data_IF_526084474716
#
_entry.id   IF_526084474716
#
_cell.length_a   1.000
_cell.length_b   1.000
_cell.length_c   1.000
_cell.angle_alpha   90.00
_cell.angle_beta   90.00
_cell.angle_gamma   90.00
#
_symmetry.space_group_name_H-M   'P 1'
#
loop_
_entity.id
_entity.type
_entity.pdbx_description
1 polymer ?
#
# COMPACT_ATOMS: atom_id res chain seq x y z
N UNK A 1 -18.10 -53.84 46.78
CA UNK A 1 -18.04 -52.92 48.07
C UNK A 1 -18.11 -51.64 47.06
N UNK A 2 -19.82 -50.72 46.70
CA UNK A 2 -20.10 -49.93 45.51
C UNK A 2 -19.46 -48.82 46.38
N UNK A 3 -18.61 -48.02 46.04
CA UNK A 3 -18.88 -46.40 46.36
C UNK A 3 -19.56 -45.42 45.20
N UNK A 4 -20.66 -45.00 46.15
CA UNK A 4 -21.24 -44.14 45.45
C UNK A 4 -20.61 -42.65 45.30
N UNK A 5 -20.34 -42.12 44.46
CA UNK A 5 -19.86 -40.46 44.75
C UNK A 5 -20.94 -40.04 44.47
N UNK A 6 -21.59 -39.05 44.88
CA UNK A 6 -22.28 -37.94 45.23
C UNK A 6 -21.87 -37.13 44.18
N UNK A 7 -22.55 -36.18 43.47
CA UNK A 7 -21.74 -34.97 42.55
C UNK A 7 -22.15 -33.86 43.06
N UNK A 8 -21.44 -32.91 43.59
CA UNK A 8 -21.64 -31.32 44.23
C UNK A 8 -22.36 -30.67 43.49
N UNK A 9 -23.34 -29.75 44.06
CA UNK A 9 -24.32 -29.01 43.19
C UNK A 9 -23.49 -27.62 42.84
N UNK A 10 -22.45 -27.46 43.04
CA UNK A 10 -21.75 -26.06 43.44
C UNK A 10 -21.26 -25.28 42.08
N UNK A 11 -21.01 -26.37 41.02
CA UNK A 11 -20.63 -25.83 39.79
C UNK A 11 -20.88 -24.51 38.84
N UNK A 12 -22.81 -24.34 39.13
CA UNK A 12 -23.12 -23.54 38.05
C UNK A 12 -23.18 -21.96 38.37
N UNK A 13 -22.55 -21.18 40.00
CA UNK A 13 -22.88 -20.29 40.23
C UNK A 13 -21.87 -19.59 39.54
N UNK A 14 -20.00 -20.46 39.90
CA UNK A 14 -18.97 -19.69 39.38
C UNK A 14 -19.26 -19.29 37.64
N UNK A 15 -20.01 -19.74 37.02
CA UNK A 15 -20.17 -19.75 35.58
C UNK A 15 -21.21 -18.80 35.52
N UNK A 16 -21.78 -18.84 36.31
CA UNK A 16 -22.61 -17.27 35.82
C UNK A 16 -22.20 -16.23 36.77
N UNK A 17 -21.08 -16.27 37.54
CA UNK A 17 -20.24 -14.54 38.03
C UNK A 17 -19.44 -14.42 36.84
N UNK A 18 -19.11 -15.31 36.06
CA UNK A 18 -17.73 -15.21 35.04
C UNK A 18 -18.58 -14.61 34.18
N UNK A 19 -19.58 -15.09 33.35
CA UNK A 19 -20.10 -14.64 32.33
C UNK A 19 -21.04 -13.34 32.22
N UNK A 20 -21.58 -12.99 34.01
CA UNK A 20 -21.78 -11.73 34.05
C UNK A 20 -20.85 -10.48 34.06
N UNK A 21 -19.28 -11.11 34.79
CA UNK A 21 -18.04 -9.84 34.86
C UNK A 21 -18.20 -9.76 33.21
N UNK A 22 -17.75 -10.99 32.40
CA UNK A 22 -17.88 -10.81 31.22
C UNK A 22 -18.32 -9.92 30.03
N UNK A 23 -19.59 -9.71 30.40
CA UNK A 23 -20.63 -9.18 29.93
C UNK A 23 -20.37 -7.51 30.38
N UNK A 24 -20.28 -7.38 31.41
CA UNK A 24 -19.94 -6.00 32.09
C UNK A 24 -18.47 -4.94 31.21
N UNK A 25 -17.58 -5.88 31.09
CA UNK A 25 -16.63 -5.51 30.56
C UNK A 25 -16.60 -4.85 29.32
N UNK A 26 -17.46 -5.99 28.25
CA UNK A 26 -18.36 -5.20 26.99
C UNK A 26 -18.71 -4.62 27.29
N UNK A 27 -19.39 -3.87 28.17
CA UNK A 27 -20.26 -2.72 28.12
C UNK A 27 -19.47 -1.50 28.00
N UNK A 28 -18.88 -1.55 29.05
CA UNK A 28 -17.64 -0.44 29.22
C UNK A 28 -16.80 -0.20 27.96
N UNK A 29 -15.94 -1.35 27.37
CA UNK A 29 -15.90 -1.03 26.20
C UNK A 29 -16.17 -0.45 25.31
N UNK A 30 -17.55 -1.31 25.04
CA UNK A 30 -18.62 -0.42 23.99
C UNK A 30 -18.83 1.25 24.07
N UNK A 31 -18.88 1.30 25.36
CA UNK A 31 -19.09 2.42 25.76
C UNK A 31 -17.76 3.58 25.90
N UNK A 32 -16.29 3.11 25.62
CA UNK A 32 -15.64 3.43 25.90
C UNK A 32 -15.03 3.80 24.46
N UNK A 33 -15.47 2.78 23.58
CA UNK A 33 -15.01 3.18 21.71
C UNK A 33 -16.10 3.57 21.39
N UNK A 34 -17.57 4.21 21.85
CA UNK A 34 -18.25 5.08 21.45
C UNK A 34 -18.26 6.39 21.74
N UNK A 35 -17.27 6.48 23.10
CA UNK A 35 -16.61 7.93 23.55
C UNK A 35 -15.65 8.28 22.64
N UNK A 36 -14.99 7.36 22.50
CA UNK A 36 -13.88 7.60 22.10
C UNK A 36 -13.91 8.03 20.29
N UNK A 37 -15.03 7.25 19.92
CA UNK A 37 -16.08 7.60 18.47
C UNK A 37 -16.53 8.76 18.13
N UNK A 38 -17.21 9.27 19.32
CA UNK A 38 -17.71 10.58 19.27
C UNK A 38 -16.86 11.87 19.63
N UNK A 39 -15.92 11.14 20.23
CA UNK A 39 -14.32 12.43 20.44
C UNK A 39 -13.79 12.50 19.08
N UNK A 40 -13.38 11.83 18.27
CA UNK A 40 -12.75 11.82 16.71
C UNK A 40 -13.94 12.05 16.20
N UNK A 41 -14.79 11.72 15.94
CA UNK A 41 -16.27 11.34 15.03
C UNK A 41 -17.25 12.49 15.67
N UNK A 42 -16.65 13.80 15.81
CA UNK A 42 -17.74 15.03 16.27
C UNK A 42 -18.67 14.70 14.61
N UNK A 43 -19.40 14.21 14.14
CA UNK A 43 -20.37 13.84 13.26
C UNK A 43 -21.33 15.57 13.40
N UNK A 44 -21.28 16.64 14.06
CA UNK A 44 -22.00 17.53 13.96
C UNK A 44 -21.32 18.75 13.01
N UNK A 45 -19.73 17.90 12.81
CA UNK A 45 -18.75 18.51 12.01
C UNK A 45 -19.33 18.24 10.58
N UNK A 46 -20.08 16.89 10.20
CA UNK A 46 -21.13 16.71 9.42
C UNK A 46 -22.20 17.25 8.75
N UNK A 47 -22.73 18.25 9.44
CA UNK A 47 -23.94 18.96 8.86
C UNK A 47 -23.42 19.41 7.73
N UNK A 48 -24.74 18.94 6.49
CA UNK A 48 -24.26 19.19 5.40
C UNK A 48 -24.67 21.01 4.97
N UNK A 49 -25.03 22.15 5.68
CA UNK A 49 -25.10 23.46 5.41
C UNK A 49 -24.06 23.91 5.81
N UNK A 50 -23.50 24.18 4.68
CA UNK A 50 -23.02 25.66 4.41
C UNK A 50 -21.72 26.23 5.55
N UNK A 51 -20.69 25.32 5.27
CA UNK A 51 -19.72 26.86 5.59
C UNK A 51 -18.37 26.99 4.86
N UNK A 52 -18.16 27.78 3.98
CA UNK A 52 -16.94 27.64 3.02
C UNK A 52 -15.78 27.80 4.61
N UNK A 53 -15.97 27.64 5.13
CA UNK A 53 -15.15 28.13 6.83
C UNK A 53 -14.51 26.28 7.10
N UNK A 54 -15.69 25.82 6.74
CA UNK A 54 -15.63 24.07 7.11
C UNK A 54 -14.56 23.32 6.26
N UNK A 55 -14.99 23.79 4.63
CA UNK A 55 -14.05 23.31 3.92
C UNK A 55 -12.39 23.87 4.17
N UNK A 56 -12.45 25.24 4.04
CA UNK A 56 -10.92 25.87 4.37
C UNK A 56 -10.05 24.91 5.61
N UNK A 57 -11.15 24.73 6.56
CA UNK A 57 -10.30 23.91 7.73
C UNK A 57 -9.90 22.59 7.19
N UNK A 58 -10.69 21.92 6.87
CA UNK A 58 -10.31 20.31 6.12
C UNK A 58 -9.22 20.33 5.32
N UNK A 59 -9.59 21.58 4.27
CA UNK A 59 -8.33 21.76 3.28
C UNK A 59 -6.74 22.09 4.35
N UNK A 60 -6.90 22.75 5.09
CA UNK A 60 -5.89 23.37 6.09
C UNK A 60 -5.12 22.34 7.10
N UNK A 61 -5.69 21.67 7.53
CA UNK A 61 -5.55 20.33 8.60
C UNK A 61 -4.89 19.04 7.46
N UNK A 62 -5.57 19.34 6.10
CA UNK A 62 -5.09 18.00 5.36
C UNK A 62 -3.32 18.57 4.98
N UNK A 63 -3.20 20.13 4.62
CA UNK A 63 -2.29 20.58 4.13
C UNK A 63 -1.25 20.79 5.28
N UNK A 64 -1.61 20.85 6.54
CA UNK A 64 -0.63 21.09 7.57
C UNK A 64 0.10 19.01 8.18
N UNK A 65 -1.17 18.50 7.96
CA UNK A 65 -0.23 17.32 8.13
C UNK A 65 0.70 16.65 6.99
N UNK A 66 -0.09 17.07 5.54
CA UNK A 66 1.19 16.35 4.57
C UNK A 66 2.76 17.35 4.71
N UNK A 67 2.02 18.64 5.04
CA UNK A 67 3.53 19.59 5.50
C UNK A 67 4.55 18.55 6.16
N UNK A 68 3.38 18.45 7.58
CA UNK A 68 4.44 18.14 8.54
C UNK A 68 5.45 16.62 7.99
N UNK A 69 4.68 15.89 7.38
CA UNK A 69 4.84 14.40 6.84
C UNK A 69 6.10 14.55 5.56
N UNK A 70 5.82 15.41 5.04
CA UNK A 70 6.68 15.91 3.60
C UNK A 70 8.19 15.62 4.14
N UNK A 71 9.13 15.76 4.50
CA UNK A 71 10.51 15.42 4.55
C UNK A 71 10.58 13.56 5.35
N UNK A 72 9.39 12.75 5.75
CA UNK A 72 9.70 11.71 5.89
C UNK A 72 9.52 11.22 4.72
N UNK A 73 8.07 11.26 4.03
CA UNK A 73 8.04 10.99 2.99
C UNK A 73 9.18 11.03 1.54
N UNK A 74 9.73 12.37 1.40
CA UNK A 74 10.92 12.31 0.73
C UNK A 74 11.60 11.40 1.13
N UNK A 75 12.16 11.66 2.08
CA UNK A 75 13.47 10.57 2.61
C UNK A 75 13.44 9.20 2.18
N UNK A 76 11.64 8.75 2.39
CA UNK A 76 11.22 7.19 2.16
C UNK A 76 11.66 7.15 0.62
N UNK A 77 10.63 8.41 -0.48
CA UNK A 77 10.89 7.92 -1.81
C UNK A 77 12.04 7.83 -2.23
N UNK A 78 13.52 8.70 -1.76
CA UNK A 78 14.40 8.53 -2.22
C UNK A 78 15.29 6.94 -2.13
N UNK A 79 14.73 6.51 -0.78
CA UNK A 79 15.48 5.29 -0.33
C UNK A 79 14.59 4.16 -0.95
N UNK A 80 13.66 4.56 -1.63
CA UNK A 80 12.67 3.34 -2.09
C UNK A 80 13.19 3.29 -3.60
N UNK A 81 13.53 4.48 -4.64
CA UNK A 81 14.00 4.68 -5.87
C UNK A 81 15.23 4.51 -6.04
N UNK A 82 15.93 4.65 -4.48
CA UNK A 82 17.61 3.78 -4.58
C UNK A 82 17.60 2.35 -4.77
N UNK A 83 16.61 1.82 -3.95
CA UNK A 83 16.34 0.51 -3.93
C UNK A 83 16.08 0.08 -5.06
N UNK A 84 15.01 0.06 -5.75
CA UNK A 84 14.39 -0.06 -7.16
C UNK A 84 15.19 0.07 -8.23
N UNK A 85 15.95 1.15 -8.30
CA UNK A 85 17.49 1.05 -9.16
C UNK A 85 18.36 0.22 -8.95
N UNK A 86 18.88 0.26 -7.37
CA UNK A 86 19.85 -0.96 -7.55
C UNK A 86 19.26 -2.61 -7.36
N UNK A 87 18.05 -2.97 -7.33
CA UNK A 87 17.11 -3.85 -7.56
C UNK A 87 17.29 -4.47 -8.72
N UNK A 88 16.72 -3.44 -10.18
CA UNK A 88 16.83 -3.09 -11.15
C UNK A 88 18.15 -3.61 -11.94
N UNK A 89 19.02 -2.44 -11.72
CA UNK A 89 20.49 -3.05 -11.70
C UNK A 89 21.17 -4.33 -11.72
N UNK A 90 20.80 -5.02 -10.77
CA UNK A 90 21.39 -6.16 -10.41
C UNK A 90 20.58 -7.40 -11.40
N UNK A 91 19.40 -6.88 -12.05
CA UNK A 91 18.00 -7.98 -12.30
C UNK A 91 18.74 -7.57 -14.17
N UNK A 92 19.24 -6.32 -14.70
CA UNK A 92 19.77 -6.36 -15.55
C UNK A 92 20.94 -6.95 -15.78
N UNK A 93 21.81 -6.87 -15.17
CA UNK A 93 23.61 -7.47 -14.74
C UNK A 93 23.22 -9.36 -15.13
N UNK A 94 22.35 -9.50 -14.35
CA UNK A 94 22.01 -11.48 -14.19
C UNK A 94 21.89 -11.17 -15.41
N UNK A 95 21.00 -10.90 -15.90
CA UNK A 95 20.16 -10.88 -17.46
C UNK A 95 21.02 -11.33 -18.37
N UNK A 96 21.74 -10.26 -18.58
CA UNK A 96 23.48 -9.64 -19.32
C UNK A 96 24.17 -11.09 -19.02
N UNK A 97 24.67 -11.27 -18.20
CA UNK A 97 25.57 -12.36 -17.63
C UNK A 97 25.44 -13.85 -17.71
N UNK A 98 24.60 -14.04 -17.44
CA UNK A 98 23.83 -15.13 -16.99
C UNK A 98 23.33 -15.75 -18.56
N UNK A 99 23.32 -16.30 -18.94
CA UNK A 99 22.69 -17.00 -20.26
C UNK A 99 21.79 -18.20 -20.07
N UNK A 100 22.66 -19.01 -19.16
CA UNK A 100 22.08 -20.18 -19.13
C UNK A 100 21.11 -20.65 -18.42
N UNK A 101 20.45 -19.57 -17.37
CA UNK A 101 19.95 -19.50 -16.08
C UNK A 101 18.47 -19.36 -16.56
N UNK A 102 17.54 -20.22 -16.69
CA UNK A 102 15.90 -19.77 -16.68
C UNK A 102 16.16 -18.14 -15.93
N UNK A 103 15.02 -17.54 -16.30
CA UNK A 103 15.00 -15.93 -15.70
C UNK A 103 14.01 -15.85 -14.95
N UNK A 104 14.28 -16.74 -13.33
CA UNK A 104 13.18 -16.42 -12.69
C UNK A 104 12.46 -15.51 -12.71
N UNK A 105 10.84 -15.02 -12.34
CA UNK A 105 10.47 -14.39 -12.43
C UNK A 105 9.62 -14.07 -11.26
N UNK A 106 9.29 -12.72 -10.50
CA UNK A 106 8.62 -12.78 -9.17
C UNK A 106 7.18 -13.72 -8.95
N UNK A 107 6.73 -13.90 -9.88
CA UNK A 107 5.59 -14.80 -10.16
C UNK A 107 6.09 -16.09 -11.10
N UNK A 108 6.52 -17.53 -11.50
CA UNK A 108 6.18 -18.35 -12.45
C UNK A 108 4.82 -17.82 -13.39
N UNK A 109 5.20 -17.17 -13.99
CA UNK A 109 4.09 -17.45 -15.20
C UNK A 109 4.31 -18.17 -16.67
N UNK A 110 3.55 -19.26 -17.03
CA UNK A 110 3.84 -20.73 -18.24
C UNK A 110 2.75 -19.38 -19.38
N UNK A 111 3.93 -19.18 -20.03
CA UNK A 111 3.64 -18.62 -21.56
C UNK A 111 3.68 -19.85 -22.60
N UNK A 112 2.31 -19.96 -22.76
CA UNK A 112 2.44 -21.44 -23.80
C UNK A 112 1.83 -20.65 -24.97
N UNK A 113 3.00 -20.59 -25.60
CA UNK A 113 3.21 -20.41 -27.21
C UNK A 113 4.36 -19.50 -27.40
N UNK A 114 4.79 -19.07 -26.88
CA UNK A 114 6.05 -18.28 -27.40
C UNK A 114 7.67 -18.70 -26.77
N UNK A 115 8.52 -18.57 -27.88
CA UNK A 115 9.53 -18.72 -27.89
C UNK A 115 10.71 -18.27 -26.87
N UNK A 116 11.32 -19.01 -25.93
CA UNK A 116 11.85 -18.57 -24.61
C UNK A 116 13.06 -17.29 -24.81
N UNK A 117 13.57 -16.84 -26.16
CA UNK A 117 14.37 -15.84 -26.76
C UNK A 117 13.83 -15.21 -27.04
N UNK A 118 12.46 -14.69 -27.65
CA UNK A 118 11.69 -13.73 -27.35
C UNK A 118 11.61 -13.53 -26.36
N UNK A 119 11.00 -14.18 -25.66
CA UNK A 119 10.50 -13.47 -23.97
C UNK A 119 11.43 -12.85 -23.04
N UNK A 120 12.96 -13.31 -23.70
CA UNK A 120 14.11 -12.98 -22.62
C UNK A 120 14.74 -12.02 -23.34
N UNK A 121 14.19 -11.16 -24.91
CA UNK A 121 14.37 -9.84 -25.76
C UNK A 121 13.73 -9.27 -25.03
N UNK A 122 12.38 -9.24 -24.50
CA UNK A 122 11.25 -8.74 -24.39
C UNK A 122 11.58 -8.28 -22.78
N UNK A 123 12.14 -9.19 -21.98
CA UNK A 123 12.70 -8.45 -20.73
C UNK A 123 13.56 -8.11 -20.28
N UNK A 124 14.82 -7.83 -21.29
CA UNK A 124 15.93 -7.42 -21.46
C UNK A 124 15.50 -5.81 -21.31
N UNK A 125 14.63 -5.23 -22.75
CA UNK A 125 14.16 -4.16 -22.99
C UNK A 125 12.92 -3.72 -21.88
N UNK A 126 11.97 -4.60 -21.09
CA UNK A 126 11.51 -3.92 -19.90
C UNK A 126 12.61 -3.44 -19.23
N UNK A 127 13.37 -4.38 -18.67
CA UNK A 127 14.66 -3.77 -17.29
C UNK A 127 15.12 -2.70 -17.84
N UNK A 128 15.40 -2.18 -18.93
CA UNK A 128 16.26 -1.13 -19.48
C UNK A 128 14.69 0.29 -19.14
N UNK A 129 13.76 0.06 -19.71
CA UNK A 129 12.51 0.85 -19.74
C UNK A 129 12.90 1.30 -18.35
N UNK A 130 12.27 -0.13 -17.44
CA UNK A 130 11.81 -0.02 -16.29
C UNK A 130 13.30 0.80 -15.13
N UNK A 131 14.73 0.44 -15.64
CA UNK A 131 15.83 1.00 -14.47
C UNK A 131 15.91 2.47 -15.54
N UNK A 132 15.78 2.92 -16.65
CA UNK A 132 15.53 4.11 -16.42
C UNK A 132 14.16 5.33 -16.06
N UNK A 133 13.36 4.39 -16.00
CA UNK A 133 11.99 5.12 -14.62
C UNK A 133 12.38 5.20 -13.80
N UNK A 134 13.27 4.37 -13.35
CA UNK A 134 13.59 4.13 -11.54
C UNK A 134 15.10 5.71 -11.46
N UNK A 135 15.54 5.59 -12.48
CA UNK A 135 16.45 6.96 -13.03
C UNK A 135 15.57 8.06 -12.67
N UNK A 136 14.89 8.48 -13.53
CA UNK A 136 14.02 9.65 -13.63
C UNK A 136 13.24 9.60 -12.32
N UNK A 137 12.76 8.77 -11.69
CA UNK A 137 12.31 8.66 -10.51
C UNK A 137 12.81 9.42 -9.44
N UNK A 138 14.38 8.45 -9.34
CA UNK A 138 15.40 8.87 -8.55
C UNK A 138 15.57 10.35 -8.50
N UNK A 139 16.25 11.00 -9.46
CA UNK A 139 16.70 12.15 -10.11
C UNK A 139 15.68 13.05 -9.65
N UNK A 140 14.21 12.85 -10.22
CA UNK A 140 12.85 13.79 -9.56
C UNK A 140 12.70 13.62 -8.02
N UNK A 141 13.17 12.83 -7.26
CA UNK A 141 12.80 13.25 -5.74
C UNK A 141 13.98 14.13 -5.32
N UNK A 142 15.31 13.46 -5.88
CA UNK A 142 16.57 14.58 -5.56
C UNK A 142 16.73 15.62 -5.59
N UNK A 143 15.99 16.33 -7.15
CA UNK A 143 16.40 17.37 -7.44
C UNK A 143 14.65 17.77 -7.23
N UNK A 144 14.09 17.36 -6.87
CA UNK A 144 12.47 18.15 -6.26
C UNK A 144 12.27 18.21 -7.68
N UNK A 145 12.23 17.71 -8.69
CA UNK A 145 11.89 18.32 -10.05
C UNK A 145 10.27 17.59 -10.28
N UNK A 146 9.63 17.97 -10.65
CA UNK A 146 8.15 17.02 -10.67
C UNK A 146 7.60 16.58 -12.08
N UNK A 147 8.71 17.18 -12.89
CA UNK A 147 8.49 17.04 -14.49
C UNK A 147 9.30 15.71 -14.67
N UNK A 148 9.91 15.13 -14.05
CA UNK A 148 11.30 13.82 -13.61
C UNK A 148 10.19 12.94 -13.14
N UNK A 149 8.86 13.12 -12.40
CA UNK A 149 8.46 12.32 -11.69
C UNK A 149 7.21 11.91 -12.36
N UNK A 150 6.90 12.05 -13.39
CA UNK A 150 5.75 12.05 -14.06
C UNK A 150 6.00 10.65 -14.87
N UNK A 151 6.51 10.62 -15.64
CA UNK A 151 6.95 9.44 -16.47
C UNK A 151 6.48 7.74 -15.85
N UNK A 152 6.86 8.23 -14.62
CA UNK A 152 7.23 7.00 -13.44
C UNK A 152 5.69 6.58 -13.02
N UNK A 153 4.92 7.55 -13.05
CA UNK A 153 3.26 7.80 -12.50
C UNK A 153 2.49 7.32 -13.85
N UNK A 154 3.15 7.62 -15.10
CA UNK A 154 2.07 7.12 -16.09
C UNK A 154 2.39 5.61 -16.74
N UNK A 155 3.72 5.10 -16.55
CA UNK A 155 4.14 4.13 -16.87
C UNK A 155 3.98 2.85 -15.87
N UNK A 156 3.43 3.49 -14.47
CA UNK A 156 2.99 2.47 -13.66
C UNK A 156 1.29 2.32 -13.14
N UNK A 157 0.55 3.38 -14.04
CA UNK A 157 -0.30 3.86 -14.41
C UNK A 157 -1.00 3.14 -15.46
N UNK A 158 -0.06 2.46 -16.59
CA UNK A 158 -0.41 1.48 -17.48
C UNK A 158 -0.54 0.47 -17.04
N UNK A 159 1.19 -0.13 -16.41
CA UNK A 159 1.27 -1.55 -16.23
C UNK A 159 0.18 -2.17 -14.85
N UNK A 160 -0.03 -1.08 -14.07
CA UNK A 160 -0.39 -2.11 -12.78
C UNK A 160 -1.85 -2.52 -12.94
N UNK A 161 -2.43 -1.56 -13.84
CA UNK A 161 -4.19 -2.85 -14.37
C UNK A 161 -4.21 -3.28 -15.39
N UNK A 162 -2.85 -3.40 -16.27
CA UNK A 162 -2.46 -4.67 -16.90
C UNK A 162 -2.29 -5.91 -16.67
N UNK A 163 -1.28 -5.33 -15.44
CA UNK A 163 -0.71 -6.93 -15.09
C UNK A 163 -2.12 -7.46 -13.24
N UNK A 164 -2.85 -6.76 -13.10
CA UNK A 164 -4.14 -6.61 -12.32
C UNK A 164 -5.24 -7.43 -13.59
N UNK A 165 -5.34 -7.06 -14.48
CA UNK A 165 -6.34 -8.32 -15.34
C UNK A 165 -5.72 -9.64 -16.09
N UNK A 166 -4.30 -9.28 -16.31
CA UNK A 166 -3.55 -11.07 -16.30
C UNK A 166 -4.15 -11.63 -15.42
N UNK A 167 -4.05 -11.42 -13.98
CA UNK A 167 -3.35 -12.11 -12.99
C UNK A 167 -4.84 -12.43 -12.60
N UNK A 168 -5.68 -11.10 -12.80
CA UNK A 168 -7.41 -11.85 -12.65
C UNK A 168 -7.89 -12.79 -13.65
N UNK A 169 -6.91 -13.49 -14.86
CA UNK A 169 -7.65 -13.99 -15.74
C UNK A 169 -6.62 -15.15 -15.26
N UNK A 170 -5.76 -15.46 -14.42
CA UNK A 170 -5.42 -16.79 -14.37
C UNK A 170 -5.85 -17.21 -13.14
N UNK A 171 -6.23 -16.48 -12.01
CA UNK A 171 -7.11 -16.79 -11.37
C UNK A 171 -8.62 -17.55 -12.15
N UNK A 172 -9.07 -16.97 -13.09
CA UNK A 172 -10.76 -16.90 -13.22
C UNK A 172 -10.44 -18.51 -13.91
N UNK A 173 -9.35 -18.35 -14.97
CA UNK A 173 -8.90 -19.80 -15.76
C UNK A 173 -8.76 -21.00 -14.79
N UNK A 174 -8.24 -20.64 -13.08
CA UNK A 174 -7.74 -21.73 -11.92
C UNK A 174 -6.37 -21.80 -12.26
N UNK A 175 -5.26 -21.96 -12.88
CA UNK A 175 -4.05 -21.90 -12.57
C UNK A 175 -3.11 -21.07 -11.56
N UNK A 176 -3.78 -19.91 -10.64
CA UNK A 176 -3.50 -19.94 -9.57
C UNK A 176 -4.64 -19.85 -8.55
N UNK A 177 -3.97 -20.23 -7.31
CA UNK A 177 -4.72 -20.32 -6.05
C UNK A 177 -5.00 -18.45 -6.29
N UNK A 178 -6.48 -18.06 -5.33
CA UNK A 178 -6.81 -16.68 -4.62
C UNK A 178 -5.74 -16.83 -3.44
N UNK A 179 -4.70 -15.85 -3.35
CA UNK A 179 -3.95 -15.72 -1.98
C UNK A 179 -4.11 -14.21 -2.26
N UNK A 180 -4.64 -13.87 -0.27
CA UNK A 180 -4.21 -12.63 -0.04
C UNK A 180 -2.97 -11.75 0.09
N UNK A 181 -2.19 -12.66 -0.18
CA UNK A 181 -0.63 -12.41 -0.27
C UNK A 181 -0.64 -11.43 -1.55
N UNK A 182 -1.15 -11.99 -2.71
CA UNK A 182 -1.09 -11.66 -4.10
C UNK A 182 -1.65 -10.12 -4.47
N UNK A 183 -3.45 -10.28 -3.99
CA UNK A 183 -3.57 -8.68 -3.32
C UNK A 183 -3.26 -7.50 -3.00
N UNK A 184 -2.16 -8.06 -1.65
CA UNK A 184 -1.45 -6.85 -0.96
C UNK A 184 -0.59 -6.76 -1.46
N UNK A 185 0.01 -7.65 -2.54
CA UNK A 185 1.34 -6.96 -3.18
C UNK A 185 0.89 -5.89 -4.82
N UNK A 186 -0.06 -5.90 -5.24
CA UNK A 186 -1.03 -4.94 -5.89
C UNK A 186 -1.56 -3.73 -5.37
N UNK A 187 -1.97 -4.15 -4.22
CA UNK A 187 -2.07 -2.70 -3.20
C UNK A 187 -0.86 -1.61 -2.70
N UNK A 188 0.12 -2.03 -2.23
CA UNK A 188 1.59 -1.68 -2.16
C UNK A 188 1.76 -0.45 -3.45
N UNK A 189 2.08 -1.00 -4.49
CA UNK A 189 2.45 -0.24 -5.78
C UNK A 189 1.83 1.26 -6.19
N UNK A 190 -0.03 0.58 -5.84
CA UNK A 190 -1.11 1.49 -6.20
C UNK A 190 -0.96 2.76 -5.12
N UNK A 191 -0.75 2.21 -3.79
CA UNK A 191 -0.82 3.20 -2.45
C UNK A 191 0.99 3.91 -2.98
N UNK A 192 1.83 3.66 -3.01
CA UNK A 192 3.09 4.40 -3.64
C UNK A 192 2.54 5.27 -4.83
N UNK A 193 2.06 5.26 -5.68
CA UNK A 193 1.78 6.02 -7.08
C UNK A 193 0.66 6.80 -6.49
N UNK A 194 -0.47 7.01 -5.50
CA UNK A 194 -1.26 7.78 -4.97
C UNK A 194 -0.40 9.45 -4.00
N UNK A 195 0.12 8.12 -3.02
CA UNK A 195 1.46 9.16 -2.58
C UNK A 195 2.13 9.96 -3.05
N UNK A 196 2.87 9.74 -4.09
CA UNK A 196 3.61 10.06 -5.03
C UNK A 196 3.66 10.87 -6.03
N UNK A 197 1.48 10.72 -6.56
CA UNK A 197 1.32 11.92 -7.18
C UNK A 197 0.86 13.17 -6.41
N UNK A 198 0.25 12.86 -4.96
CA UNK A 198 0.41 13.45 -3.82
C UNK A 198 1.16 14.79 -3.69
N UNK A 199 2.82 14.12 -3.73
CA UNK A 199 3.81 14.73 -3.24
C UNK A 199 4.49 15.77 -4.45
N UNK A 200 3.86 15.15 -5.96
CA UNK A 200 4.37 15.70 -7.27
C UNK A 200 3.44 17.18 -7.06
N UNK A 201 2.01 16.88 -6.88
CA UNK A 201 1.07 18.13 -6.88
C UNK A 201 1.39 19.05 -5.72
N UNK A 202 1.71 18.51 -4.75
CA UNK A 202 2.53 19.64 -3.35
C UNK A 202 3.88 20.11 -4.00
N UNK A 203 4.62 19.32 -4.57
CA UNK A 203 5.55 20.44 -5.22
C UNK A 203 5.20 21.32 -6.57
N UNK A 204 4.54 20.67 -7.49
CA UNK A 204 3.96 21.96 -8.30
C UNK A 204 3.07 22.94 -7.81
N UNK A 205 2.70 22.72 -6.74
CA UNK A 205 2.11 24.44 -6.43
C UNK A 205 3.20 25.32 -5.93
N UNK A 206 3.70 26.19 -6.91
CA UNK A 206 4.70 27.06 -6.99
C UNK A 206 4.66 27.76 -6.31
N UNK A 207 3.53 28.85 -5.36
CA UNK A 207 3.29 29.84 -4.57
C UNK A 207 2.53 29.92 -3.33
N UNK A 208 2.73 28.66 -2.86
CA UNK A 208 2.61 29.24 -0.89
C UNK A 208 3.52 29.32 -0.60
N UNK A 209 4.32 29.79 -0.22
CA UNK A 209 5.05 30.43 1.06
C UNK A 209 4.91 29.53 2.15
N UNK A 210 5.60 27.69 2.17
CA UNK A 210 5.43 27.04 2.65
C UNK A 210 7.26 27.09 3.42
N UNK A 211 8.25 27.66 2.48
CA UNK A 211 9.33 27.74 2.68
C UNK A 211 10.21 29.27 3.04
N UNK A 212 9.52 30.00 2.82
CA UNK A 212 9.77 30.92 3.48
C UNK A 212 9.50 31.03 5.39
N UNK A 213 11.06 30.80 5.58
CA UNK A 213 10.83 31.33 7.32
C UNK A 213 12.49 32.01 7.05
#
# INVERSE_FOLDING_TARGET
>A
MDIFYSPSPFLPMAIIVESIQRMRNIRAFREAIRDLVNRYVSIEVFSIWHNRHAYNRRKYVILSTIKNWMPWLFWFFAVYSALGLTHQFFQFLRAKLIVDRPVGMWRERCFYGLRDETIRQMRILGSIIMLLCWLLLFIGVVWSLPKCIKPWLTIMGVILPFDFILWSMEVIVGFERFTWQGLVSFMLPFICKIVLGFMKAALEEPTRKLFQI
#
